data_IF_119908317167
#
_entry.id   IF_119908317167
#
_cell.length_a   1.000
_cell.length_b   1.000
_cell.length_c   1.000
_cell.angle_alpha   90.00
_cell.angle_beta   90.00
_cell.angle_gamma   90.00
#
_symmetry.space_group_name_H-M   'P 1'
#
loop_
_entity.id
_entity.type
_entity.pdbx_description
1 polymer ?
#
# COMPACT_ATOMS: atom_id res chain seq x y z
N UNK A 1 1.63 -19.74 -12.16
CA UNK A 1 2.16 -18.74 -11.85
C UNK A 1 0.89 -17.79 -11.32
N UNK A 2 0.44 -18.48 -10.45
CA UNK A 2 -0.27 -17.38 -9.76
C UNK A 2 -0.37 -17.51 -8.05
N UNK A 3 0.03 -16.33 -7.06
CA UNK A 3 0.04 -16.39 -6.29
C UNK A 3 0.32 -14.90 -5.44
N UNK A 4 -0.40 -14.21 -6.27
CA UNK A 4 -0.82 -12.37 -5.74
C UNK A 4 -2.32 -12.94 -5.28
N UNK A 5 -2.87 -13.40 -4.34
CA UNK A 5 -4.45 -12.97 -3.59
C UNK A 5 -4.31 -12.59 -2.50
N UNK A 6 -3.94 -11.24 -1.95
CA UNK A 6 -4.13 -10.63 -0.80
C UNK A 6 -4.32 -11.12 0.07
N UNK A 7 -4.41 -11.71 1.29
CA UNK A 7 -5.15 -12.90 1.97
C UNK A 7 -5.72 -11.68 2.71
N UNK A 8 -7.28 -12.03 3.57
CA UNK A 8 -7.82 -10.95 4.29
C UNK A 8 -7.19 -10.94 5.66
N UNK A 9 -6.33 -11.74 6.19
CA UNK A 9 -5.57 -12.09 7.27
C UNK A 9 -3.97 -11.82 7.12
N UNK A 10 -3.66 -11.66 6.25
CA UNK A 10 -2.42 -11.16 6.17
C UNK A 10 -1.55 -9.68 6.15
N UNK A 11 -1.18 -9.55 6.85
CA UNK A 11 -0.71 -8.25 7.55
C UNK A 11 0.29 -7.71 6.63
N UNK A 12 0.75 -6.66 5.96
CA UNK A 12 1.68 -5.91 5.44
C UNK A 12 2.28 -4.93 5.90
N UNK A 13 3.97 -4.80 5.61
CA UNK A 13 4.45 -3.76 6.26
C UNK A 13 5.40 -3.62 5.55
N UNK A 14 5.79 -1.86 5.35
CA UNK A 14 6.34 -1.17 4.50
C UNK A 14 7.79 -1.91 5.15
N UNK A 15 8.77 -1.56 3.48
CA UNK A 15 10.46 -2.12 3.82
C UNK A 15 10.65 -0.86 4.45
N UNK A 16 11.62 -0.95 5.54
CA UNK A 16 12.25 0.50 6.37
C UNK A 16 13.29 0.32 5.68
N UNK A 17 13.84 -0.03 5.00
CA UNK A 17 15.03 -0.23 3.88
C UNK A 17 14.98 0.79 2.97
N UNK A 18 13.68 1.19 2.42
CA UNK A 18 12.90 2.12 1.32
C UNK A 18 13.06 3.21 1.74
N UNK A 19 13.84 4.14 1.02
CA UNK A 19 14.20 5.74 1.04
C UNK A 19 13.03 6.25 0.00
N UNK A 20 11.92 6.56 0.70
CA UNK A 20 10.67 7.33 0.55
C UNK A 20 10.57 8.25 0.95
N UNK A 21 10.71 9.44 0.22
CA UNK A 21 10.57 10.83 0.09
C UNK A 21 9.37 11.28 -0.32
N UNK A 22 8.39 12.39 0.98
CA UNK A 22 7.60 13.41 0.63
C UNK A 22 8.01 14.16 0.13
N UNK A 23 7.37 14.94 -1.44
CA UNK A 23 7.84 16.08 -2.12
C UNK A 23 6.63 16.41 -2.69
N UNK A 24 6.11 17.51 -2.41
CA UNK A 24 5.36 18.16 -2.33
C UNK A 24 3.87 17.80 -2.07
N UNK A 25 3.49 16.87 -1.45
CA UNK A 25 2.41 15.99 -1.30
C UNK A 25 2.09 15.18 -2.00
N UNK A 26 3.08 15.01 -2.78
CA UNK A 26 3.54 13.42 -3.23
C UNK A 26 4.44 12.53 -2.71
N UNK A 27 3.95 10.93 -2.19
CA UNK A 27 5.04 10.11 -1.51
C UNK A 27 6.31 9.87 -3.05
N UNK A 28 6.89 10.06 -3.29
CA UNK A 28 8.21 9.56 -3.95
C UNK A 28 9.14 8.74 -3.63
N UNK A 29 8.84 7.27 -3.82
CA UNK A 29 9.28 6.23 -3.44
C UNK A 29 10.91 5.56 -4.24
N UNK A 30 12.05 5.83 -4.04
CA UNK A 30 13.44 5.38 -4.66
C UNK A 30 13.11 3.73 -4.80
N UNK A 31 12.96 2.85 -5.64
CA UNK A 31 13.45 1.62 -5.34
C UNK A 31 14.83 1.38 -5.78
N UNK A 32 15.83 0.79 -4.73
CA UNK A 32 17.20 0.31 -4.45
C UNK A 32 17.30 -0.72 -5.84
N UNK A 33 16.49 -1.54 -6.36
CA UNK A 33 16.68 -2.45 -7.33
C UNK A 33 16.28 -1.83 -9.49
N UNK A 34 15.04 -0.88 -8.92
CA UNK A 34 14.18 0.09 -10.23
C UNK A 34 14.71 0.96 -10.80
N UNK A 35 15.31 1.72 -9.95
CA UNK A 35 15.50 3.08 -10.24
C UNK A 35 14.05 3.79 -10.60
N UNK A 36 12.58 2.97 -10.51
CA UNK A 36 11.12 3.57 -10.82
C UNK A 36 11.13 4.57 -9.50
N UNK A 37 10.20 5.37 -9.73
CA UNK A 37 9.57 6.93 -9.60
C UNK A 37 8.06 6.09 -9.31
N UNK A 38 7.99 6.04 -8.31
CA UNK A 38 6.72 5.70 -7.30
C UNK A 38 5.76 6.86 -7.17
N UNK A 39 4.52 7.89 -7.88
CA UNK A 39 4.14 8.70 -6.64
C UNK A 39 2.76 8.42 -6.40
N UNK A 40 2.57 8.48 -4.87
CA UNK A 40 1.38 8.02 -4.44
C UNK A 40 0.80 9.53 -3.91
N UNK A 41 -0.45 9.69 -4.10
CA UNK A 41 -1.30 10.50 -3.79
C UNK A 41 -2.39 10.18 -3.37
N UNK A 42 -3.04 11.16 -2.76
CA UNK A 42 -4.67 10.72 -1.71
C UNK A 42 -4.39 9.43 -0.82
N UNK A 43 -5.18 8.61 -1.43
CA UNK A 43 -5.79 7.05 -0.53
C UNK A 43 -4.26 6.47 -0.81
N UNK A 44 -3.55 6.61 -2.10
CA UNK A 44 -2.80 5.50 -2.15
C UNK A 44 -1.51 5.97 -0.70
N UNK A 45 -1.40 7.26 -0.63
CA UNK A 45 -0.40 8.18 0.11
C UNK A 45 -0.62 7.82 1.56
N UNK A 46 -2.18 7.87 2.04
CA UNK A 46 -2.95 7.48 3.14
C UNK A 46 -2.55 6.06 3.57
N UNK A 47 -2.32 5.37 2.69
CA UNK A 47 -2.70 3.65 2.83
C UNK A 47 -0.68 3.60 3.15
N UNK A 48 -0.25 4.28 2.48
CA UNK A 48 1.49 3.76 2.60
C UNK A 48 1.92 4.23 4.08
N UNK A 49 1.37 5.33 4.31
CA UNK A 49 1.32 5.99 5.75
C UNK A 49 1.15 5.34 6.60
N UNK A 50 0.00 4.57 6.98
CA UNK A 50 -0.45 3.17 7.71
C UNK A 50 0.45 1.86 7.64
N UNK A 51 0.74 1.84 6.71
CA UNK A 51 2.06 0.29 6.46
C UNK A 51 3.25 0.88 7.21
N UNK A 52 3.69 1.73 8.14
CA UNK A 52 4.61 1.84 8.88
C UNK A 52 4.56 0.43 10.12
N UNK A 53 3.27 0.26 10.41
CA UNK A 53 2.78 -0.73 11.27
C UNK A 53 1.96 -1.75 10.41
N UNK A 54 2.23 -3.07 10.73
CA UNK A 54 1.61 -4.30 10.32
C UNK A 54 0.03 -3.98 10.00
N UNK A 55 -0.48 -4.13 8.99
CA UNK A 55 -1.71 -3.74 9.06
C UNK A 55 -2.29 -4.22 8.18
N UNK A 56 -3.63 -5.07 8.11
CA UNK A 56 -4.14 -6.31 7.33
C UNK A 56 -4.93 -5.63 6.45
N UNK A 57 -5.31 -6.42 5.29
CA UNK A 57 -6.18 -5.81 3.82
C UNK A 57 -7.57 -5.54 4.64
N UNK A 58 -8.20 -6.00 5.49
CA UNK A 58 -9.44 -5.18 6.14
C UNK A 58 -9.60 -4.10 6.72
N UNK A 59 -8.32 -4.00 7.82
CA UNK A 59 -7.75 -2.92 8.57
C UNK A 59 -7.78 -1.64 7.17
N UNK A 60 -7.10 -1.48 6.13
CA UNK A 60 -6.72 -0.82 5.48
C UNK A 60 -7.65 -0.38 4.53
N UNK A 61 -9.40 -1.46 4.61
CA UNK A 61 -10.18 -1.41 3.40
C UNK A 61 -11.31 -0.45 5.01
N UNK A 62 -11.12 -1.07 6.01
CA UNK A 62 -11.80 0.21 7.01
C UNK A 62 -11.51 1.19 6.81
N UNK A 63 -10.15 1.64 6.81
CA UNK A 63 -9.72 2.84 6.98
C UNK A 63 -10.02 3.67 5.90
N UNK A 64 -9.76 3.64 4.91
CA UNK A 64 -10.13 4.48 3.43
C UNK A 64 -11.42 4.53 3.46
N UNK A 65 -12.36 3.65 3.79
CA UNK A 65 -13.47 3.59 3.70
C UNK A 65 -14.17 4.68 4.29
N UNK A 66 -13.58 4.70 5.79
CA UNK A 66 -13.85 5.58 6.81
C UNK A 66 -13.28 7.04 6.37
N UNK A 67 -12.01 7.15 6.28
CA UNK A 67 -11.60 8.26 5.48
C UNK A 67 -12.27 9.37 4.22
N UNK A 68 -12.48 8.71 3.11
CA UNK A 68 -12.88 8.61 2.46
C UNK A 68 -14.62 9.05 2.31
N UNK A 69 -15.10 8.10 2.92
CA UNK A 69 -16.53 8.01 3.19
C UNK A 69 -17.04 7.09 2.12
N UNK A 70 -16.56 6.08 1.63
CA UNK A 70 -16.71 5.14 0.38
C UNK A 70 -17.13 3.87 0.94
N UNK A 71 -18.24 2.67 -0.04
CA UNK A 71 -18.13 1.93 0.50
C UNK A 71 -17.16 0.71 0.66
N UNK A 72 -16.55 -0.33 1.26
CA UNK A 72 -16.30 -1.31 1.60
C UNK A 72 -15.81 -2.43 0.15
N UNK A 73 -16.98 -2.54 -0.01
CA UNK A 73 -16.90 -3.53 -1.63
C UNK A 73 -16.47 -2.25 -2.60
N UNK A 74 -16.60 -1.19 -2.66
CA UNK A 74 -15.98 -0.16 -3.45
C UNK A 74 -14.52 0.28 -3.44
N UNK A 75 -13.89 0.22 -1.97
CA UNK A 75 -12.95 0.75 -1.77
C UNK A 75 -11.72 -0.63 -1.51
N UNK A 76 -12.16 -1.97 -1.54
CA UNK A 76 -11.48 -3.07 -1.60
C UNK A 76 -10.57 -3.55 -2.74
N UNK A 77 -11.49 -3.71 -4.01
CA UNK A 77 -10.50 -4.47 -5.01
C UNK A 77 -9.50 -3.26 -5.41
N UNK A 78 -9.74 -1.87 -5.63
CA UNK A 78 -8.78 -1.03 -5.31
C UNK A 78 -7.39 -0.90 -4.58
N UNK A 79 -7.86 -1.16 -3.02
CA UNK A 79 -6.86 -1.60 -2.08
C UNK A 79 -6.00 -2.63 -2.47
N UNK A 80 -6.79 -3.78 -2.86
CA UNK A 80 -5.96 -5.12 -2.88
C UNK A 80 -5.34 -5.27 -4.41
N UNK A 81 -5.76 -4.38 -5.18
CA UNK A 81 -4.73 -3.95 -6.57
C UNK A 81 -3.60 -3.45 -6.01
N UNK A 82 -3.59 -1.99 -5.39
CA UNK A 82 -2.79 -1.18 -4.73
C UNK A 82 -1.61 -2.28 -3.80
N UNK A 83 -2.37 -2.93 -3.42
CA UNK A 83 -1.12 -4.01 -2.01
C UNK A 83 -0.58 -4.75 -3.36
N UNK A 84 -1.25 -5.62 -4.17
CA UNK A 84 -0.63 -6.43 -5.07
C UNK A 84 0.68 -5.85 -5.67
N UNK A 85 0.73 -4.89 -6.43
CA UNK A 85 1.50 -3.92 -7.22
C UNK A 85 2.85 -3.53 -6.46
N UNK A 86 2.43 -2.97 -4.77
CA UNK A 86 3.41 -2.66 -4.05
C UNK A 86 4.47 -4.22 -3.82
N UNK A 87 3.88 -5.49 -3.07
CA UNK A 87 4.18 -6.59 -3.16
C UNK A 87 5.18 -6.78 -4.36
N UNK A 88 4.51 -6.64 -5.63
CA UNK A 88 5.20 -6.88 -6.67
C UNK A 88 6.62 -6.61 -6.60
N UNK A 89 6.57 -4.93 -7.03
CA UNK A 89 7.47 -4.10 -7.10
C UNK A 89 8.24 -4.58 -5.38
N UNK A 90 8.30 -5.07 -4.43
CA UNK A 90 9.11 -5.04 -3.20
C UNK A 90 9.11 -4.20 -2.30
N UNK A 91 7.90 -2.98 -2.40
CA UNK A 91 8.04 -2.07 -1.75
C UNK A 91 7.51 -2.32 -0.24
N UNK A 92 6.45 -3.70 0.02
CA UNK A 92 6.18 -4.13 0.84
C UNK A 92 6.37 -5.38 1.31
N UNK A 93 5.84 -5.93 2.16
CA UNK A 93 6.05 -7.13 2.37
C UNK A 93 5.14 -8.32 3.64
N UNK A 94 4.34 -8.93 3.43
CA UNK A 94 3.30 -10.09 4.23
C UNK A 94 4.67 -10.26 5.53
N UNK A 95 3.50 -9.62 6.93
CA UNK A 95 4.57 -10.10 8.01
C UNK A 95 3.75 -11.06 8.90
#
# INVERSE_FOLDING_TARGET
MCMTSSAPDVAYLRRPELNAVEMDGELVMMGQEQGEYYGLRDVAASIWQHLVEPRTLEDLVVLVCAEYAIDPDTCRPDVVAFLDDLVARKLIAPV
#
